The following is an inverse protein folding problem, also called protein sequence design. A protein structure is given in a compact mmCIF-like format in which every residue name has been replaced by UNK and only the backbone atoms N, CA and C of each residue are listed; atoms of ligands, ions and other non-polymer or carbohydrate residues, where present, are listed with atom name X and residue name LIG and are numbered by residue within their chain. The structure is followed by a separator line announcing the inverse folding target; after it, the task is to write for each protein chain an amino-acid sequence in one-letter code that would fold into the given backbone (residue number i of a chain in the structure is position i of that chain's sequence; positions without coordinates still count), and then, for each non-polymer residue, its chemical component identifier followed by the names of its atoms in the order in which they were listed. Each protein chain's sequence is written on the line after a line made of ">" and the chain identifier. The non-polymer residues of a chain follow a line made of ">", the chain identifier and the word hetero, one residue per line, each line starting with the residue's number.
data_IF_890372916507
#
_entry.id   IF_890372916507
#
_cell.length_a   1.000
_cell.length_b   1.000
_cell.length_c   1.000
_cell.angle_alpha   90.00
_cell.angle_beta   90.00
_cell.angle_gamma   90.00
#
_symmetry.space_group_name_H-M   'P 1'
#
loop_
_entity.id
_entity.type
_entity.pdbx_description
1 polymer ?
#
# COMPACT_ATOMS: atom_id res chain seq x y z
N UNK A 1 2.73 9.98 22.54
CA UNK A 1 3.42 8.63 21.96
C UNK A 1 1.78 8.27 21.83
N UNK A 2 0.79 8.16 20.35
CA UNK A 2 -0.31 7.72 20.04
C UNK A 2 0.03 5.85 20.32
N UNK A 3 0.58 5.59 19.98
CA UNK A 3 0.58 4.46 19.16
C UNK A 3 0.92 2.45 19.93
N UNK A 4 1.40 3.40 21.02
CA UNK A 4 1.93 2.22 22.71
C UNK A 4 0.74 1.41 23.01
N UNK A 5 -0.17 2.33 23.27
CA UNK A 5 -1.34 1.53 24.03
C UNK A 5 -1.79 0.66 23.03
N UNK A 6 -2.44 1.10 21.90
CA UNK A 6 -2.25 0.19 20.96
C UNK A 6 -2.25 -1.26 20.63
N UNK A 7 -0.40 -1.33 20.62
CA UNK A 7 -0.06 -2.28 20.30
C UNK A 7 -0.36 -3.38 21.49
N UNK A 8 0.00 -2.67 22.78
CA UNK A 8 -0.12 -3.37 24.21
C UNK A 8 -1.17 -4.10 24.56
N UNK A 9 -2.57 -3.32 24.04
CA UNK A 9 -3.67 -3.89 24.05
C UNK A 9 -4.04 -5.27 22.81
N UNK A 10 -3.24 -4.45 21.74
CA UNK A 10 -3.98 -5.67 20.61
C UNK A 10 -2.87 -6.75 20.32
N UNK A 11 -1.54 -6.90 21.37
CA UNK A 11 -0.80 -8.15 20.87
C UNK A 11 -0.77 -8.68 22.11
N UNK A 12 -1.32 -8.48 23.61
CA UNK A 12 -1.78 -9.01 24.84
C UNK A 12 -2.22 -10.45 24.61
N UNK A 13 -3.44 -10.78 24.11
CA UNK A 13 -3.89 -12.18 23.81
C UNK A 13 -2.85 -13.46 23.16
N UNK A 14 -2.45 -12.67 21.31
CA UNK A 14 -1.61 -13.50 21.01
C UNK A 14 0.27 -13.31 21.38
N UNK A 15 0.61 -12.95 23.36
CA UNK A 15 1.58 -13.18 23.43
C UNK A 15 1.08 -14.52 24.86
N UNK A 16 0.19 -13.68 25.08
CA UNK A 16 -0.87 -14.93 26.16
C UNK A 16 -0.82 -16.32 25.71
N UNK A 17 -0.83 -16.62 24.72
CA UNK A 17 -1.23 -17.73 24.12
C UNK A 17 -0.27 -18.54 23.62
N UNK A 18 1.18 -17.47 23.35
CA UNK A 18 2.23 -17.97 22.57
C UNK A 18 2.01 -17.90 20.95
N UNK A 19 1.21 -17.34 20.48
CA UNK A 19 1.03 -17.07 18.89
C UNK A 19 2.43 -16.24 18.70
N UNK A 20 2.46 -14.85 19.33
CA UNK A 20 3.36 -13.96 19.37
C UNK A 20 4.13 -13.81 20.27
N UNK A 21 5.68 -13.68 19.80
CA UNK A 21 6.63 -13.57 20.33
C UNK A 21 7.05 -11.50 20.19
N UNK A 22 7.05 -10.66 21.26
CA UNK A 22 7.30 -9.30 21.26
C UNK A 22 8.87 -8.88 22.02
N UNK A 23 9.63 -7.77 21.15
CA UNK A 23 10.69 -7.61 21.89
C UNK A 23 10.68 -5.73 21.49
N UNK A 24 10.72 -5.10 22.15
CA UNK A 24 11.06 -3.22 21.85
C UNK A 24 12.57 -3.08 22.25
N UNK A 25 12.93 -2.43 21.33
CA UNK A 25 14.33 -1.30 21.36
C UNK A 25 13.82 0.05 21.73
N UNK A 26 14.05 0.17 22.97
CA UNK A 26 13.94 1.76 23.67
C UNK A 26 15.18 2.32 23.26
N UNK A 27 15.12 3.87 22.56
CA UNK A 27 15.86 4.46 22.61
C UNK A 27 15.76 5.94 23.86
N UNK A 28 15.60 5.27 25.00
CA UNK A 28 14.85 6.40 26.32
C UNK A 28 16.62 6.97 26.47
N UNK A 29 16.61 8.29 26.87
CA UNK A 29 17.86 8.43 27.19
C UNK A 29 18.21 8.22 28.91
N UNK A 30 16.78 8.02 29.32
CA UNK A 30 16.63 8.17 31.12
C UNK A 30 15.73 6.73 31.11
N UNK A 31 16.60 5.50 32.00
CA UNK A 31 16.46 4.36 31.99
C UNK A 31 15.18 4.23 33.07
N UNK A 32 15.02 5.44 34.15
CA UNK A 32 14.24 5.41 35.18
C UNK A 32 12.78 5.43 34.53
N UNK A 33 12.81 6.09 33.76
CA UNK A 33 11.26 6.95 32.81
C UNK A 33 11.11 5.86 32.24
N UNK A 34 11.93 5.24 31.25
CA UNK A 34 11.78 3.97 30.68
C UNK A 34 11.15 3.17 31.37
N UNK A 35 11.89 2.67 32.56
CA UNK A 35 11.08 1.58 33.52
C UNK A 35 9.55 2.01 33.92
N UNK A 36 9.05 3.23 34.62
CA UNK A 36 8.36 3.48 34.95
C UNK A 36 7.11 3.79 33.93
N UNK A 37 7.68 4.09 32.30
CA UNK A 37 6.72 3.94 31.48
C UNK A 37 5.87 2.47 31.24
N UNK A 38 7.22 1.17 31.86
CA UNK A 38 7.07 -0.31 31.48
C UNK A 38 5.94 -0.68 32.34
N UNK A 39 6.20 0.08 33.53
CA UNK A 39 5.11 -0.66 34.50
C UNK A 39 4.12 0.25 34.67
N UNK A 40 4.09 1.31 34.33
CA UNK A 40 2.11 2.16 34.07
C UNK A 40 2.01 1.14 33.08
N UNK A 41 2.30 0.78 32.05
CA UNK A 41 1.60 0.47 30.74
C UNK A 41 1.19 -0.75 30.85
N UNK A 42 1.57 -1.96 31.65
CA UNK A 42 2.04 -2.91 31.96
C UNK A 42 2.81 -4.14 31.05
N UNK A 43 3.98 -3.79 30.27
CA UNK A 43 4.56 -3.74 29.02
C UNK A 43 5.17 -5.15 29.93
N UNK A 44 4.95 -6.48 29.09
CA UNK A 44 5.11 -7.87 29.74
C UNK A 44 6.45 -8.46 28.75
N UNK A 45 6.52 -7.90 27.89
CA UNK A 45 7.49 -9.11 26.69
C UNK A 45 8.83 -8.14 27.17
N UNK A 46 9.89 -8.38 26.64
CA UNK A 46 11.26 -7.90 26.95
C UNK A 46 11.63 -6.18 26.10
N UNK A 47 12.15 -5.43 27.01
CA UNK A 47 12.64 -4.32 26.48
C UNK A 47 14.33 -4.13 26.81
N UNK A 48 14.57 -3.93 25.13
CA UNK A 48 16.27 -3.43 25.41
C UNK A 48 16.37 -2.51 25.38
N UNK A 49 17.39 -1.65 26.38
CA UNK A 49 17.51 -0.13 26.38
C UNK A 49 18.86 -0.17 25.58
N UNK A 50 18.37 0.74 24.67
CA UNK A 50 20.16 1.14 23.63
C UNK A 50 20.60 2.44 24.55
N UNK A 51 19.94 3.79 25.30
CA UNK A 51 20.48 4.00 25.59
C UNK A 51 20.90 5.50 24.86
N UNK A 52 19.86 5.54 23.67
CA UNK A 52 19.79 6.94 22.99
C UNK A 52 21.17 6.72 21.75
N UNK A 53 21.72 5.70 21.75
CA UNK A 53 22.71 5.60 20.42
C UNK A 53 22.03 5.18 19.38
N UNK A 54 21.71 6.00 18.71
CA UNK A 54 20.69 5.37 16.92
C UNK A 54 21.68 4.52 16.24
N UNK A 55 23.09 4.24 16.63
CA UNK A 55 23.90 3.25 15.92
C UNK A 55 24.56 2.45 16.80
N UNK A 56 23.70 2.17 17.69
CA UNK A 56 23.79 0.61 18.61
C UNK A 56 22.54 0.00 18.02
N UNK A 57 22.97 -1.12 18.25
CA UNK A 57 22.01 -2.10 17.77
C UNK A 57 21.74 -1.79 16.02
N UNK A 58 20.90 -2.98 15.60
CA UNK A 58 20.54 -2.84 14.46
C UNK A 58 19.59 -2.16 13.11
N UNK A 59 19.60 -0.68 13.71
CA UNK A 59 18.66 -0.03 13.23
C UNK A 59 18.87 0.67 12.02
N UNK A 60 20.14 0.71 11.26
CA UNK A 60 20.24 0.64 9.97
C UNK A 60 20.59 -0.52 8.98
N UNK A 61 20.94 -1.60 10.18
CA UNK A 61 20.69 -2.57 9.11
C UNK A 61 19.36 -2.92 8.94
N UNK A 62 18.08 -2.58 9.65
CA UNK A 62 16.64 -2.52 9.76
C UNK A 62 16.08 -1.37 8.68
N UNK A 63 16.44 -0.63 8.65
CA UNK A 63 16.41 0.75 7.59
C UNK A 63 15.30 1.38 8.21
N UNK A 64 15.33 1.65 9.46
CA UNK A 64 14.32 2.27 10.06
C UNK A 64 14.46 3.71 9.99
N UNK A 65 13.65 4.28 9.58
CA UNK A 65 13.76 5.87 9.06
C UNK A 65 12.94 6.25 10.26
N UNK A 66 12.22 6.02 11.20
CA UNK A 66 11.62 6.86 12.22
C UNK A 66 11.63 6.51 13.55
N UNK A 67 11.24 6.87 14.68
CA UNK A 67 10.53 6.38 15.88
C UNK A 67 9.01 6.63 16.28
N UNK A 68 7.95 6.14 16.54
CA UNK A 68 7.94 4.76 16.84
C UNK A 68 8.04 3.95 15.59
N UNK A 69 8.39 2.64 15.27
CA UNK A 69 8.45 1.93 13.96
C UNK A 69 7.82 0.67 15.40
N UNK A 70 7.23 -0.42 14.65
CA UNK A 70 6.58 -1.79 14.83
C UNK A 70 7.29 -2.39 13.60
N UNK A 71 7.61 -3.49 13.38
CA UNK A 71 8.11 -4.48 12.63
C UNK A 71 8.02 -5.77 13.01
N UNK A 72 6.95 -6.88 12.28
CA UNK A 72 6.40 -7.69 12.06
C UNK A 72 7.50 -9.11 11.51
N UNK A 73 8.17 -9.85 12.35
CA UNK A 73 9.07 -10.69 11.47
C UNK A 73 9.06 -12.09 11.58
N UNK A 74 9.04 -12.94 10.57
CA UNK A 74 8.80 -14.21 10.13
C UNK A 74 9.81 -14.95 11.05
N UNK A 75 9.38 -16.51 11.98
CA UNK A 75 10.85 -17.51 11.99
C UNK A 75 11.74 -17.64 11.72
N UNK A 76 12.02 -17.15 10.11
CA UNK A 76 13.24 -17.33 8.99
C UNK A 76 14.57 -16.13 9.72
N UNK A 77 13.35 -15.06 10.35
CA UNK A 77 14.17 -13.54 10.73
C UNK A 77 13.92 -12.41 9.71
N UNK A 78 12.80 -12.85 8.79
CA UNK A 78 13.06 -11.87 7.88
C UNK A 78 11.79 -10.74 8.60
N UNK A 79 12.17 -9.38 7.86
CA UNK A 79 10.94 -8.78 7.93
C UNK A 79 10.07 -8.88 7.18
N UNK A 80 8.53 -8.95 7.48
CA UNK A 80 7.92 -9.55 6.64
C UNK A 80 6.61 -8.35 6.64
N UNK A 81 6.69 -7.17 7.37
CA UNK A 81 5.59 -6.28 7.70
C UNK A 81 6.43 -4.99 8.39
N UNK A 82 5.92 -3.62 8.38
CA UNK A 82 5.70 -2.61 8.89
C UNK A 82 4.55 -2.59 9.04
N UNK A 83 4.02 -2.42 10.61
CA UNK A 83 2.83 -2.21 11.07
C UNK A 83 2.88 -0.69 11.70
N UNK A 84 2.18 0.04 10.97
CA UNK A 84 1.81 1.45 11.51
C UNK A 84 0.72 1.10 12.05
N UNK A 85 0.71 2.00 14.16
CA UNK A 85 -0.36 1.39 14.45
C UNK A 85 -1.72 2.31 14.59
N UNK A 86 -2.80 2.00 13.77
CA UNK A 86 -3.44 2.47 13.56
C UNK A 86 -5.36 1.52 13.72
N UNK A 87 -6.29 2.20 12.96
CA UNK A 87 -7.52 1.44 12.97
C UNK A 87 -7.07 -0.62 12.73
N UNK A 88 -6.81 -0.70 11.60
CA UNK A 88 -6.36 -1.88 11.11
C UNK A 88 -5.21 -2.56 12.07
N UNK A 89 -4.98 -2.15 13.01
CA UNK A 89 -3.45 -3.06 12.99
C UNK A 89 -3.29 -4.53 13.89
N UNK A 90 -4.54 -4.68 14.69
CA UNK A 90 -5.23 -6.08 15.12
C UNK A 90 -5.38 -6.87 14.02
N UNK A 91 -6.05 -6.64 12.94
CA UNK A 91 -6.63 -7.13 11.67
C UNK A 91 -5.43 -7.52 11.00
N UNK A 92 -4.55 -6.82 10.58
CA UNK A 92 -3.25 -7.22 9.79
C UNK A 92 -2.29 -7.71 10.59
N UNK A 93 -2.00 -8.29 11.71
CA UNK A 93 -1.49 -8.34 12.63
C UNK A 93 -2.26 -10.36 12.82
N UNK A 94 -3.39 -10.30 13.23
CA UNK A 94 -3.70 -11.31 13.09
C UNK A 94 -3.69 -12.30 12.11
N UNK A 95 -3.91 -11.83 10.53
CA UNK A 95 -4.03 -12.40 9.29
C UNK A 95 -2.54 -12.61 9.38
N UNK A 96 -1.63 -11.99 9.66
CA UNK A 96 -0.21 -12.79 9.34
C UNK A 96 0.48 -13.55 10.03
N UNK A 97 -0.64 -13.46 11.49
CA UNK A 97 -0.56 -14.88 12.37
C UNK A 97 -0.79 -16.29 11.69
N UNK A 98 -2.14 -15.96 11.39
CA UNK A 98 -2.96 -17.16 10.63
C UNK A 98 -2.53 -17.74 9.31
N UNK A 99 -1.66 -17.01 8.07
CA UNK A 99 -1.49 -17.29 7.25
C UNK A 99 -0.12 -17.24 7.42
N UNK A 100 0.42 -16.77 7.82
CA UNK A 100 2.10 -17.28 7.76
C UNK A 100 3.02 -16.39 6.42
N UNK A 101 1.78 -15.74 5.85
CA UNK A 101 2.32 -14.63 4.83
C UNK A 101 1.85 -13.56 5.07
N UNK A 102 2.52 -12.54 4.53
CA UNK A 102 2.14 -11.16 4.69
C UNK A 102 1.28 -10.44 3.28
N UNK A 103 0.70 -9.45 4.28
CA UNK A 103 -0.01 -8.16 3.44
C UNK A 103 0.98 -6.97 3.31
N UNK A 104 1.70 -6.97 2.30
CA UNK A 104 2.61 -5.69 2.24
C UNK A 104 1.84 -4.55 2.62
N UNK A 105 2.50 -3.55 3.56
CA UNK A 105 2.09 -2.23 2.87
C UNK A 105 2.75 -2.06 1.39
N UNK A 106 1.13 -1.79 0.55
CA UNK A 106 1.95 -1.26 -0.63
C UNK A 106 1.17 0.38 -1.02
N UNK A 107 1.74 0.91 -1.73
CA UNK A 107 1.84 2.19 -2.18
C UNK A 107 2.12 2.31 -3.80
N UNK A 108 0.60 2.84 -4.49
CA UNK A 108 0.88 3.38 -6.11
C UNK A 108 0.71 4.55 -6.08
N UNK A 109 1.52 5.24 -6.86
CA UNK A 109 1.49 6.66 -7.63
C UNK A 109 1.45 6.60 -8.80
N UNK A 110 0.73 7.46 -9.62
CA UNK A 110 0.81 7.51 -11.03
C UNK A 110 0.56 9.01 -11.54
N UNK A 111 1.46 9.03 -12.80
CA UNK A 111 0.96 10.44 -13.46
C UNK A 111 0.84 9.81 -14.63
N UNK A 112 -0.17 10.50 -15.50
CA UNK A 112 -0.25 10.67 -16.69
C UNK A 112 0.03 11.42 -17.90
N UNK A 113 0.27 11.60 -18.96
CA UNK A 113 0.82 12.62 -19.70
C UNK A 113 0.48 12.58 -21.30
N UNK A 114 -0.61 13.48 -22.07
CA UNK A 114 -0.14 13.79 -23.28
C UNK A 114 0.80 14.38 -23.99
N UNK A 115 1.23 13.40 -24.77
CA UNK A 115 3.02 13.71 -25.69
C UNK A 115 2.19 14.58 -26.79
N UNK A 116 3.14 15.31 -27.34
CA UNK A 116 3.12 16.10 -29.16
C UNK A 116 2.57 15.54 -29.84
N UNK A 117 3.03 14.24 -29.94
CA UNK A 117 2.52 12.91 -30.62
C UNK A 117 1.36 12.54 -30.71
N UNK A 118 0.62 12.90 -29.60
CA UNK A 118 -0.51 12.37 -29.95
C UNK A 118 -1.19 11.14 -28.95
N UNK A 119 -0.35 10.56 -28.33
CA UNK A 119 0.49 9.70 -27.23
C UNK A 119 0.08 9.94 -25.84
N UNK A 120 -0.73 9.37 -25.22
CA UNK A 120 -0.64 9.50 -23.98
C UNK A 120 0.61 8.32 -23.00
N UNK A 121 1.68 9.11 -22.16
CA UNK A 121 2.71 8.46 -21.26
C UNK A 121 2.00 8.03 -19.85
N UNK A 122 1.91 6.92 -19.75
CA UNK A 122 1.78 7.14 -18.24
C UNK A 122 2.88 6.16 -17.26
N UNK A 123 3.28 6.70 -16.03
CA UNK A 123 4.10 6.79 -15.20
C UNK A 123 3.56 6.25 -13.53
N UNK A 124 4.12 4.85 -13.11
CA UNK A 124 4.01 4.67 -12.01
C UNK A 124 4.60 4.16 -11.73
N UNK A 125 4.81 4.62 -9.98
CA UNK A 125 5.90 4.52 -9.30
C UNK A 125 4.82 3.14 -7.90
N UNK A 126 5.60 2.59 -7.83
CA UNK A 126 4.83 1.19 -6.77
C UNK A 126 6.02 1.32 -5.98
N UNK A 127 5.52 1.07 -4.48
CA UNK A 127 6.46 0.64 -3.57
C UNK A 127 5.41 -0.45 -2.70
N UNK A 128 6.46 -1.30 -2.62
CA UNK A 128 6.07 -2.38 -1.84
C UNK A 128 7.16 -3.09 -0.43
N UNK A 129 6.47 -3.25 0.56
CA UNK A 129 7.66 -3.12 2.06
C UNK A 129 7.44 -5.12 2.05
N UNK A 130 7.54 -5.18 0.72
CA UNK A 130 7.64 -6.97 0.58
C UNK A 130 8.09 -7.68 -0.58
N UNK A 131 8.92 -9.09 -0.44
CA UNK A 131 9.37 -9.68 -1.11
C UNK A 131 8.73 -10.53 -1.90
N UNK A 132 7.16 -10.39 -2.14
CA UNK A 132 6.27 -11.03 -3.11
C UNK A 132 5.94 -10.75 -4.20
N UNK A 133 6.03 -11.74 -5.14
CA UNK A 133 5.72 -11.38 -6.52
C UNK A 133 4.08 -11.01 -6.73
N UNK A 134 4.09 -10.06 -7.18
CA UNK A 134 2.47 -9.31 -7.23
C UNK A 134 2.31 -9.22 -8.94
N UNK A 135 0.91 -9.48 -9.38
CA UNK A 135 0.41 -9.31 -10.35
C UNK A 135 -0.36 -8.07 -10.55
N UNK A 136 0.43 -7.07 -10.92
CA UNK A 136 -0.16 -5.51 -11.59
C UNK A 136 -1.04 -5.69 -12.71
N UNK A 137 -2.36 -4.84 -12.66
CA UNK A 137 -3.46 -4.94 -13.71
C UNK A 137 -3.54 -3.14 -13.98
N UNK A 138 -3.43 -2.82 -14.78
CA UNK A 138 -3.56 -1.98 -15.33
C UNK A 138 -4.72 -1.81 -16.55
N UNK A 139 -6.02 -1.16 -16.00
CA UNK A 139 -7.49 -1.11 -16.76
C UNK A 139 -7.19 0.34 -17.60
N UNK A 140 -7.42 0.69 -18.28
CA UNK A 140 -7.33 1.71 -19.40
C UNK A 140 -8.63 1.69 -19.81
N UNK A 141 -9.56 3.00 -19.33
CA UNK A 141 -11.18 3.45 -20.28
C UNK A 141 -10.77 4.39 -20.91
N UNK A 142 -11.53 4.40 -22.23
CA UNK A 142 -11.96 5.71 -22.43
C UNK A 142 -13.31 6.45 -22.26
N UNK A 143 -13.08 7.41 -21.73
CA UNK A 143 -14.51 7.97 -21.09
C UNK A 143 -14.68 8.95 -22.66
N UNK A 144 -15.95 8.36 -22.76
CA UNK A 144 -16.95 9.39 -24.44
C UNK A 144 -18.08 10.12 -23.36
N UNK A 145 -17.66 11.13 -23.53
CA UNK A 145 -18.77 12.45 -22.53
C UNK A 145 -20.28 11.89 -23.38
N UNK A 146 -20.91 12.34 -22.91
CA UNK A 146 -22.61 12.41 -23.57
C UNK A 146 -22.87 13.53 -23.19
N UNK A 147 -23.16 14.20 -23.83
CA UNK A 147 -23.66 15.63 -24.29
C UNK A 147 -24.81 16.30 -24.40
N UNK A 148 -26.18 16.43 -23.50
CA UNK A 148 -26.99 16.77 -24.35
C UNK A 148 -27.08 18.40 -25.03
N UNK A 149 -26.60 18.90 -25.61
CA UNK A 149 -26.62 20.28 -26.17
C UNK A 149 -27.93 20.60 -26.58
N UNK A 150 -29.15 20.24 -26.73
CA UNK A 150 -30.56 20.97 -27.29
C UNK A 150 -31.22 20.83 -25.97
N UNK A 151 -31.44 20.43 -24.76
CA UNK A 151 -32.61 20.19 -23.89
C UNK A 151 -32.24 21.04 -22.48
N UNK A 152 -31.17 21.08 -21.94
CA UNK A 152 -30.83 21.40 -20.45
C UNK A 152 -30.34 22.85 -20.74
N UNK A 153 -30.07 23.78 -20.91
CA UNK A 153 -29.91 25.25 -20.30
C UNK A 153 -29.26 24.95 -19.00
N UNK A 154 -29.46 24.25 -17.81
CA UNK A 154 -28.47 24.33 -16.53
C UNK A 154 -26.90 23.52 -16.41
N UNK A 155 -27.14 22.62 -17.93
CA UNK A 155 -25.51 21.84 -17.64
C UNK A 155 -25.17 22.06 -19.18
N UNK A 156 -25.36 23.85 -19.20
CA UNK A 156 -24.39 24.35 -20.80
C UNK A 156 -23.00 23.95 -20.38
N UNK A 157 -22.40 22.90 -21.37
CA UNK A 157 -20.66 23.07 -21.31
C UNK A 157 -20.53 22.33 -20.09
N UNK A 158 -21.33 20.88 -19.54
CA UNK A 158 -21.03 20.11 -18.88
C UNK A 158 -21.36 18.45 -19.22
N UNK A 159 -20.96 17.46 -19.02
CA UNK A 159 -21.47 16.59 -19.49
C UNK A 159 -22.45 15.80 -18.77
N UNK A 160 -23.26 15.51 -19.39
CA UNK A 160 -24.53 14.59 -18.55
C UNK A 160 -24.40 13.66 -18.37
N UNK A 161 -23.66 12.19 -18.66
CA UNK A 161 -23.40 11.10 -18.65
C UNK A 161 -21.68 11.01 -19.39
N UNK A 162 -21.15 9.72 -18.62
CA UNK A 162 -20.02 9.13 -19.19
C UNK A 162 -19.88 7.40 -19.13
N UNK A 163 -19.18 7.29 -20.48
CA UNK A 163 -18.80 5.61 -20.75
C UNK A 163 -17.99 5.59 -20.66
N UNK A 164 -17.67 4.51 -19.82
CA UNK A 164 -16.52 4.09 -19.80
C UNK A 164 -16.24 3.18 -20.97
N UNK A 165 -15.91 2.60 -21.34
CA UNK A 165 -15.28 1.87 -22.15
C UNK A 165 -13.52 1.31 -22.13
N UNK A 166 -13.63 0.46 -22.00
CA UNK A 166 -12.43 -0.71 -21.73
C UNK A 166 -11.40 -1.17 -22.72
N UNK A 167 -10.39 -0.77 -22.76
CA UNK A 167 -9.32 -0.57 -23.86
C UNK A 167 -8.86 -2.40 -24.33
N UNK A 168 -9.25 -3.21 -22.88
CA UNK A 168 -9.17 -4.22 -22.39
C UNK A 168 -10.28 -4.95 -23.78
N UNK A 169 -11.26 -4.72 -23.59
CA UNK A 169 -12.49 -5.40 -24.32
C UNK A 169 -12.01 -5.38 -26.44
N UNK A 170 -10.97 -4.27 -26.19
CA UNK A 170 -10.66 -4.29 -27.86
C UNK A 170 -9.49 -4.68 -27.97
N UNK A 171 -8.80 -6.02 -27.30
CA UNK A 171 -7.62 -6.72 -26.93
C UNK A 171 -6.10 -5.35 -26.81
N UNK A 172 -6.57 -4.47 -25.82
CA UNK A 172 -5.33 -3.65 -25.89
C UNK A 172 -5.22 -4.21 -24.03
N UNK A 173 -4.75 -5.39 -23.63
CA UNK A 173 -4.13 -5.32 -21.96
C UNK A 173 -3.54 -5.00 -21.84
N UNK A 174 -3.00 -4.57 -20.35
CA UNK A 174 -1.82 -3.80 -20.00
C UNK A 174 -1.36 -4.97 -18.24
N UNK A 175 -1.38 -5.99 -18.43
CA UNK A 175 -0.66 -6.95 -17.34
C UNK A 175 0.89 -6.97 -17.33
N UNK A 176 0.90 -7.16 -15.99
CA UNK A 176 2.51 -7.32 -16.04
C UNK A 176 2.58 -7.86 -14.51
N UNK A 177 3.71 -8.81 -14.08
CA UNK A 177 4.24 -9.26 -13.15
C UNK A 177 5.33 -8.58 -12.30
N UNK A 178 5.22 -7.82 -11.17
CA UNK A 178 6.06 -7.27 -10.44
C UNK A 178 6.81 -8.11 -9.47
N UNK A 179 8.37 -8.30 -9.86
CA UNK A 179 8.81 -8.89 -8.28
C UNK A 179 9.34 -7.81 -7.99
N UNK A 180 8.86 -7.35 -6.41
CA UNK A 180 9.15 -6.74 -5.49
C UNK A 180 10.01 -7.49 -5.07
N UNK A 181 11.95 -6.63 -5.31
CA UNK A 181 12.93 -7.21 -4.41
C UNK A 181 13.38 -5.75 -3.35
N UNK A 182 13.23 -6.48 -1.93
CA UNK A 182 13.87 -4.92 -1.14
C UNK A 182 13.08 -3.87 -1.08
N UNK A 183 11.96 -3.87 -0.15
CA UNK A 183 11.55 -2.06 0.16
C UNK A 183 12.15 -1.23 -1.03
N UNK A 184 11.77 -1.58 -1.79
CA UNK A 184 11.96 -1.09 -3.73
C UNK A 184 10.57 -0.29 -4.24
N UNK A 185 11.10 0.71 -4.93
CA UNK A 185 10.38 1.68 -5.80
C UNK A 185 10.96 1.07 -6.83
N UNK A 186 9.63 0.54 -7.65
CA UNK A 186 9.58 -0.15 -8.74
C UNK A 186 8.81 1.05 -9.45
N UNK A 187 9.60 1.54 -11.18
CA UNK A 187 9.12 2.50 -11.71
C UNK A 187 8.43 1.75 -12.90
N UNK A 188 7.32 2.27 -13.65
CA UNK A 188 6.94 1.29 -14.95
C UNK A 188 6.04 2.62 -15.82
N UNK A 189 6.93 2.05 -17.08
CA UNK A 189 6.16 3.14 -18.04
C UNK A 189 5.74 2.98 -19.09
N UNK A 190 4.77 3.16 -19.60
CA UNK A 190 4.04 2.60 -21.00
C UNK A 190 3.58 3.92 -21.70
N UNK A 191 3.30 3.62 -22.97
CA UNK A 191 2.69 4.72 -24.07
C UNK A 191 1.25 3.61 -24.23
N UNK A 192 0.29 4.73 -24.04
CA UNK A 192 -0.99 4.65 -25.00
C UNK A 192 -0.96 5.31 -26.44
N UNK A 193 -0.75 4.73 -27.52
CA UNK A 193 -0.56 4.90 -28.62
C UNK A 193 -2.27 5.77 -29.58
N UNK A 194 -3.40 4.26 -29.27
CA UNK A 194 -4.29 4.39 -30.02
C UNK A 194 -5.65 4.54 -28.65
N UNK A 195 -6.11 5.58 -28.81
CA UNK A 195 -7.83 5.73 -27.69
C UNK A 195 -8.85 6.15 -28.46
N UNK A 196 -8.99 5.48 -29.82
CA UNK A 196 -10.04 5.81 -30.76
C UNK A 196 -10.61 7.51 -30.44
N UNK A 197 -12.20 7.22 -30.66
CA UNK A 197 -13.14 8.47 -30.23
C UNK A 197 -13.17 8.64 -28.81
N UNK A 198 -12.47 9.40 -28.05
CA UNK A 198 -12.69 9.82 -26.64
C UNK A 198 -12.44 11.08 -25.99
N UNK A 199 -13.09 11.52 -25.22
CA UNK A 199 -13.15 12.50 -24.20
C UNK A 199 -11.86 13.15 -23.10
N UNK A 200 -11.58 11.94 -22.92
CA UNK A 200 -10.70 12.01 -21.53
C UNK A 200 -10.09 10.15 -21.76
N UNK A 201 -9.22 9.98 -21.34
CA UNK A 201 -8.64 8.55 -20.65
C UNK A 201 -8.81 8.45 -19.11
N UNK A 202 -9.32 7.31 -18.42
CA UNK A 202 -9.15 6.95 -17.29
C UNK A 202 -8.69 5.39 -17.24
N UNK A 203 -6.87 6.10 -16.41
CA UNK A 203 -6.30 5.22 -16.34
C UNK A 203 -6.90 4.29 -14.52
N UNK A 204 -6.50 3.64 -14.59
CA UNK A 204 -6.90 2.70 -13.30
C UNK A 204 -5.52 1.46 -12.84
N UNK A 205 -4.61 1.68 -11.85
CA UNK A 205 -3.68 0.51 -11.90
C UNK A 205 -4.22 -0.19 -10.42
N UNK A 206 -4.01 -1.59 -10.48
CA UNK A 206 -4.51 -2.14 -9.44
C UNK A 206 -3.42 -3.21 -9.47
N UNK A 207 -3.45 -3.82 -7.61
CA UNK A 207 -2.33 -4.88 -7.85
C UNK A 207 -3.13 -6.20 -6.98
N UNK A 208 -3.11 -7.05 -7.01
CA UNK A 208 -3.68 -8.60 -6.97
C UNK A 208 -2.54 -9.31 -6.13
N UNK A 209 -2.51 -9.41 -4.16
CA UNK A 209 -1.61 -10.36 -4.02
C UNK A 209 -2.18 -11.94 -4.34
N UNK A 210 -0.78 -12.60 -4.36
CA UNK A 210 -0.99 -14.06 -4.36
C UNK A 210 -1.86 -14.36 -3.47
N UNK A 211 -2.93 -15.07 -3.58
CA UNK A 211 -3.71 -15.77 -2.51
C UNK A 211 -4.65 -15.00 -2.11
N UNK A 212 -4.60 -13.60 -2.21
CA UNK A 212 -5.73 -12.22 -1.46
C UNK A 212 -7.05 -12.90 -2.23
N UNK A 213 -7.60 -13.17 -3.56
CA UNK A 213 -8.87 -13.99 -3.95
C UNK A 213 -9.67 -14.44 -3.36
N UNK A 214 -9.21 -14.94 -2.33
CA UNK A 214 -9.95 -15.50 -1.13
C UNK A 214 -10.71 -14.64 0.25
N UNK A 215 -10.12 -13.34 0.04
CA UNK A 215 -10.12 -12.60 0.99
C UNK A 215 -11.22 -11.08 0.62
N UNK A 216 -11.68 -11.12 -0.84
CA UNK A 216 -12.84 -10.29 -1.25
C UNK A 216 -13.23 -11.31 -1.93
N UNK A 217 -14.11 -11.61 -1.83
CA UNK A 217 -14.78 -12.68 -3.28
C UNK A 217 -14.32 -12.48 -4.92
N UNK A 218 -12.83 -12.91 -4.45
CA UNK A 218 -12.16 -12.64 -5.82
C UNK A 218 -11.35 -11.68 -6.18
N UNK A 219 -12.09 -10.10 -5.14
CA UNK A 219 -11.65 -8.84 -5.57
C UNK A 219 -10.02 -8.54 -5.51
N UNK A 220 -9.71 -9.40 -4.20
CA UNK A 220 -8.13 -9.18 -3.56
C UNK A 220 -7.91 -7.78 -2.47
N UNK A 221 -6.99 -7.89 -2.26
CA UNK A 221 -6.78 -6.60 -1.21
C UNK A 221 -6.17 -5.50 -2.59
N UNK A 222 -6.51 -4.64 -2.74
CA UNK A 222 -5.91 -3.56 -4.01
C UNK A 222 -5.44 -2.58 -3.76
N UNK A 223 -4.22 -1.52 -3.84
CA UNK A 223 -4.32 -0.16 -3.74
C UNK A 223 -4.16 0.01 -5.37
N UNK A 224 -4.97 1.11 -5.32
CA UNK A 224 -5.79 1.81 -6.88
C UNK A 224 -5.27 3.07 -7.16
N UNK A 225 -4.37 3.16 -8.32
CA UNK A 225 -4.27 4.71 -8.91
C UNK A 225 -5.54 4.61 -9.70
N UNK A 226 -5.69 6.00 -9.73
CA UNK A 226 -7.21 6.65 -10.52
C UNK A 226 -6.90 7.74 -11.14
N UNK A 227 -7.00 8.64 -12.76
CA UNK A 227 -6.29 9.55 -13.31
C UNK A 227 -7.33 10.06 -14.58
N UNK A 228 -7.23 10.93 -14.39
CA UNK A 228 -8.71 11.14 -15.92
C UNK A 228 -7.48 12.28 -16.41
N UNK A 229 -7.61 12.07 -17.80
CA UNK A 229 -6.71 12.90 -19.26
C UNK A 229 -7.98 13.38 -19.98
N UNK A 230 -7.72 14.49 -19.91
CA UNK A 230 -8.40 15.35 -20.93
C UNK A 230 -7.91 14.96 -22.34
N UNK A 231 -8.62 14.71 -22.84
CA UNK A 231 -8.21 15.02 -24.66
C UNK A 231 -8.03 15.78 -25.23
N UNK A 232 -7.73 16.41 -26.34
CA UNK A 232 -7.59 17.73 -26.96
C UNK A 232 -8.93 17.76 -28.04
#
# INVERSE_FOLDING_TARGET
>A
MRQLPQVVSGTRELIDNGRLKMVTASYDRDRQALLDVIKERGIRYPVIWQNNDPNRGNTPDWNIRGIPTTVLINPQGEIVADLRAGEDFQQVLEYFIDNGEALGVMDMNGSAELQEDGTVKVDLSMYSSQHTDMDVNVEVYRVVFKWDEENDPEHKGRPLDREYISLADEGQDYSFTQKFRWFANEDHSFVISDFGEADSLYVMASVTYPGSEELNEGEGVGVSFGRNIALP
#
